data_IF_639079088741
#
_entry.id   IF_639079088741
#
_cell.length_a   1.000
_cell.length_b   1.000
_cell.length_c   1.000
_cell.angle_alpha   90.00
_cell.angle_beta   90.00
_cell.angle_gamma   90.00
#
_symmetry.space_group_name_H-M   'P 1'
#
loop_
_entity.id
_entity.type
_entity.pdbx_description
1 polymer ?
#
# COMPACT_ATOMS: atom_id res chain seq x y z
N UNK A 1 -15.51 -5.75 2.81
CA UNK A 1 -15.72 -6.49 1.76
C UNK A 1 -17.50 -6.01 0.70
N UNK A 2 -17.37 -6.90 -0.10
CA UNK A 2 -17.63 -5.94 -1.49
C UNK A 2 -16.53 -5.48 -2.20
N UNK A 3 -15.84 -4.27 -1.20
CA UNK A 3 -14.60 -3.84 -2.16
C UNK A 3 -13.41 -4.77 -2.50
N UNK A 4 -12.98 -5.20 -1.25
CA UNK A 4 -11.91 -6.01 -1.34
C UNK A 4 -12.45 -7.70 -2.69
N UNK A 5 -13.88 -8.00 -2.43
CA UNK A 5 -14.13 -9.08 -3.27
C UNK A 5 -13.52 -8.49 -4.16
N UNK A 6 -14.27 -7.74 -5.23
CA UNK A 6 -13.83 -7.23 -6.57
C UNK A 6 -12.29 -6.87 -6.74
N UNK A 7 -11.85 -6.14 -5.85
CA UNK A 7 -10.37 -5.91 -5.91
C UNK A 7 -9.56 -7.90 -6.53
N UNK A 8 -10.30 -8.10 -5.34
CA UNK A 8 -9.85 -10.25 -5.57
C UNK A 8 -9.99 -10.92 -6.88
N UNK A 9 -10.89 -10.71 -7.88
CA UNK A 9 -11.78 -10.88 -8.77
C UNK A 9 -11.12 -10.03 -10.04
N UNK A 10 -10.56 -8.54 -9.93
CA UNK A 10 -9.87 -7.96 -10.64
C UNK A 10 -8.38 -8.88 -10.78
N UNK A 11 -7.77 -9.17 -9.46
CA UNK A 11 -6.55 -9.60 -9.90
C UNK A 11 -6.13 -11.12 -10.15
N UNK A 12 -7.32 -11.87 -9.77
CA UNK A 12 -7.18 -12.99 -10.89
C UNK A 12 -7.28 -13.45 -12.02
N UNK A 13 -8.97 -12.45 -12.76
CA UNK A 13 -9.15 -12.33 -13.84
C UNK A 13 -8.84 -11.16 -15.02
N UNK A 14 -8.43 -9.92 -14.72
CA UNK A 14 -8.07 -8.93 -14.91
C UNK A 14 -6.81 -8.53 -15.31
N UNK A 15 -5.90 -8.14 -14.11
CA UNK A 15 -4.70 -7.87 -14.25
C UNK A 15 -3.73 -8.65 -14.89
N UNK A 16 -2.83 -8.02 -15.71
CA UNK A 16 -2.18 -9.03 -16.82
C UNK A 16 -2.60 -9.39 -17.83
N UNK A 17 -4.12 -9.11 -18.50
CA UNK A 17 -4.44 -9.75 -18.96
C UNK A 17 -5.31 -8.77 -20.45
N UNK A 18 -5.40 -9.18 -22.00
CA UNK A 18 -6.37 -8.27 -22.52
C UNK A 18 -7.86 -8.73 -22.29
N UNK A 19 -8.32 -7.62 -22.67
CA UNK A 19 -9.93 -7.58 -22.99
C UNK A 19 -10.39 -9.11 -23.00
N UNK A 20 -10.30 -9.50 -24.73
CA UNK A 20 -10.50 -10.48 -24.69
C UNK A 20 -9.98 -12.12 -23.98
N UNK A 21 -8.34 -11.98 -23.66
CA UNK A 21 -8.31 -13.30 -23.19
C UNK A 21 -9.30 -13.22 -21.62
N UNK A 22 -9.62 -11.87 -21.36
CA UNK A 22 -10.74 -11.82 -19.93
C UNK A 22 -11.67 -12.66 -19.97
N UNK A 23 -12.54 -12.38 -21.28
CA UNK A 23 -13.49 -12.76 -22.13
C UNK A 23 -14.23 -14.18 -22.09
N UNK A 24 -12.63 -14.52 -22.39
CA UNK A 24 -12.07 -16.07 -22.68
C UNK A 24 -12.22 -17.33 -21.69
N UNK A 25 -12.25 -16.48 -20.18
CA UNK A 25 -11.98 -16.98 -19.31
C UNK A 25 -13.78 -17.74 -18.64
N UNK A 26 -13.60 -19.00 -18.11
CA UNK A 26 -14.23 -19.66 -17.58
C UNK A 26 -14.08 -19.81 -15.70
N UNK A 27 -15.10 -18.54 -14.83
CA UNK A 27 -14.59 -18.24 -13.94
C UNK A 27 -15.51 -19.59 -12.96
N UNK A 28 -14.76 -19.72 -11.55
CA UNK A 28 -15.10 -21.04 -11.00
C UNK A 28 -15.93 -20.03 -9.73
N UNK A 29 -15.52 -18.67 -9.53
CA UNK A 29 -15.80 -17.84 -8.07
C UNK A 29 -17.42 -17.13 -8.66
N UNK A 30 -17.83 -16.71 -10.16
CA UNK A 30 -18.29 -15.68 -10.36
C UNK A 30 -18.54 -15.88 -11.84
N UNK A 31 -19.96 -15.63 -12.11
CA UNK A 31 -21.07 -15.99 -13.19
C UNK A 31 -20.34 -15.56 -14.50
N UNK A 32 -20.19 -16.26 -15.82
CA UNK A 32 -19.71 -15.39 -16.66
C UNK A 32 -19.90 -14.12 -16.85
N UNK A 33 -21.26 -14.14 -17.21
CA UNK A 33 -22.01 -12.41 -17.42
C UNK A 33 -21.68 -11.22 -16.39
N UNK A 34 -21.47 -11.87 -15.05
CA UNK A 34 -21.13 -11.09 -13.92
C UNK A 34 -19.44 -10.80 -14.23
N UNK A 35 -18.49 -10.94 -14.74
CA UNK A 35 -17.37 -11.63 -15.01
C UNK A 35 -17.23 -10.42 -16.24
N UNK A 36 -17.95 -10.61 -17.22
CA UNK A 36 -17.70 -9.82 -18.60
C UNK A 36 -18.33 -8.19 -18.32
N UNK A 37 -19.43 -7.99 -17.21
CA UNK A 37 -19.87 -6.30 -16.77
C UNK A 37 -18.72 -6.05 -16.39
N UNK A 38 -17.92 -6.67 -15.42
CA UNK A 38 -17.02 -6.50 -15.08
C UNK A 38 -15.51 -6.18 -15.40
N UNK A 39 -15.25 -6.74 -16.90
CA UNK A 39 -14.58 -6.81 -17.81
C UNK A 39 -14.57 -5.02 -18.47
N UNK A 40 -15.94 -5.13 -18.87
CA UNK A 40 -16.57 -4.30 -19.57
C UNK A 40 -16.05 -2.56 -18.85
N UNK A 41 -16.55 -2.85 -16.98
CA UNK A 41 -16.04 -1.66 -16.38
C UNK A 41 -15.03 -1.05 -16.46
N UNK A 42 -13.98 -2.07 -15.78
CA UNK A 42 -12.34 -2.17 -15.92
C UNK A 42 -12.23 -1.33 -17.05
N UNK A 43 -12.28 -2.09 -17.60
CA UNK A 43 -11.55 -1.57 -19.50
C UNK A 43 -12.32 -0.17 -20.33
N UNK A 44 -13.24 0.62 -19.26
CA UNK A 44 -13.13 1.68 -19.19
C UNK A 44 -12.48 2.37 -19.48
N UNK A 45 -11.89 3.88 -20.25
CA UNK A 45 -10.86 4.82 -20.32
C UNK A 45 -10.72 6.07 -18.83
N UNK A 46 -11.96 5.91 -18.47
CA UNK A 46 -12.14 6.87 -17.33
C UNK A 46 -11.88 5.79 -16.38
N UNK A 47 -12.07 4.48 -16.02
CA UNK A 47 -11.52 3.83 -15.12
C UNK A 47 -10.38 3.15 -15.08
N UNK A 48 -9.75 3.18 -16.37
CA UNK A 48 -8.12 2.68 -16.37
C UNK A 48 -7.51 4.26 -15.89
N UNK A 49 -7.59 5.20 -16.74
CA UNK A 49 -7.25 6.73 -15.74
C UNK A 49 -7.09 6.85 -14.10
N UNK A 50 -8.55 6.80 -13.94
CA UNK A 50 -8.51 6.51 -12.39
C UNK A 50 -7.53 5.66 -11.60
N UNK A 51 -7.44 4.58 -11.99
CA UNK A 51 -6.74 3.44 -11.64
C UNK A 51 -5.13 3.56 -11.67
N UNK A 52 -4.71 3.96 -12.95
CA UNK A 52 -3.26 4.76 -13.06
C UNK A 52 -2.79 5.70 -11.93
N UNK A 53 -3.66 7.13 -12.31
CA UNK A 53 -3.64 7.91 -11.17
C UNK A 53 -3.21 7.33 -9.62
N UNK A 54 -4.47 6.38 -9.30
CA UNK A 54 -4.56 5.72 -7.50
C UNK A 54 -3.18 5.21 -7.61
N UNK A 55 -2.51 4.50 -8.66
CA UNK A 55 -1.50 3.84 -8.25
C UNK A 55 -0.40 4.58 -8.17
N UNK A 56 -0.22 5.99 -9.08
CA UNK A 56 0.78 6.90 -8.92
C UNK A 56 0.47 7.51 -7.35
N UNK A 57 -0.49 7.95 -6.99
CA UNK A 57 -0.73 8.28 -5.85
C UNK A 57 -0.23 7.49 -4.52
N UNK A 58 -0.56 6.56 -5.15
CA UNK A 58 0.02 5.31 -4.23
C UNK A 58 1.61 5.14 -3.89
N UNK A 59 2.31 5.70 -5.02
CA UNK A 59 3.85 5.61 -5.02
C UNK A 59 3.83 7.07 -5.20
N UNK A 60 3.45 7.76 -4.66
CA UNK A 60 3.99 9.30 -4.11
C UNK A 60 3.35 9.00 -2.45
N UNK A 61 2.98 8.20 -1.61
CA UNK A 61 2.74 8.48 -0.48
C UNK A 61 4.04 8.26 0.48
N UNK A 62 4.39 9.40 0.90
CA UNK A 62 5.56 10.10 1.51
C UNK A 62 5.67 8.74 3.24
N UNK A 63 6.71 8.93 3.87
CA UNK A 63 7.30 7.92 4.81
C UNK A 63 5.63 7.80 6.02
N UNK A 64 5.09 6.98 5.93
CA UNK A 64 3.87 6.05 6.58
C UNK A 64 4.64 6.15 8.20
N UNK A 65 3.65 6.87 8.98
CA UNK A 65 3.92 6.58 10.32
C UNK A 65 4.14 5.25 10.73
N UNK A 66 4.75 4.66 11.60
CA UNK A 66 5.67 3.25 11.83
C UNK A 66 5.25 2.87 13.26
N UNK A 67 5.21 3.44 14.02
CA UNK A 67 5.41 3.49 16.17
C UNK A 67 4.06 2.97 16.62
N UNK A 68 3.44 2.77 15.65
CA UNK A 68 1.93 2.14 15.72
C UNK A 68 1.43 3.34 16.91
N UNK A 69 0.53 2.93 18.58
CA UNK A 69 0.35 3.75 18.57
C UNK A 69 1.32 4.51 19.90
N UNK A 70 2.22 4.40 19.62
CA UNK A 70 3.18 5.34 20.57
C UNK A 70 3.07 6.38 19.83
N UNK A 71 3.04 7.55 20.44
CA UNK A 71 3.29 8.86 20.00
C UNK A 71 5.02 9.26 19.69
N UNK A 72 5.04 10.44 19.69
CA UNK A 72 6.39 10.92 19.25
C UNK A 72 6.69 11.18 20.82
N UNK A 73 5.97 11.67 21.82
CA UNK A 73 6.01 12.10 22.91
C UNK A 73 6.17 10.98 23.76
N UNK A 74 6.15 9.97 23.58
CA UNK A 74 6.26 8.67 24.80
C UNK A 74 7.47 7.64 23.90
N UNK A 75 7.74 7.79 22.59
CA UNK A 75 9.23 7.32 22.37
C UNK A 75 10.54 8.46 22.67
N UNK A 76 10.22 9.99 22.87
CA UNK A 76 11.03 10.95 23.06
C UNK A 76 11.41 10.44 24.63
N UNK A 77 10.06 10.53 25.39
CA UNK A 77 10.55 10.16 26.68
C UNK A 77 11.48 8.89 27.17
N UNK A 78 10.93 7.65 26.45
CA UNK A 78 11.38 6.54 26.33
C UNK A 78 12.94 7.14 25.88
N UNK A 79 13.55 7.47 24.90
CA UNK A 79 14.85 7.76 25.10
C UNK A 79 15.66 8.31 26.07
N UNK A 80 14.85 9.50 25.89
CA UNK A 80 15.34 10.28 28.10
C UNK A 80 15.53 9.17 28.71
N UNK A 81 14.97 8.57 29.22
CA UNK A 81 14.65 7.43 30.42
C UNK A 81 15.97 6.23 29.98
N UNK A 82 16.21 5.93 28.76
CA UNK A 82 17.47 5.15 28.54
C UNK A 82 18.79 6.16 28.03
N UNK A 83 18.97 7.37 27.63
CA UNK A 83 20.41 8.44 27.83
C UNK A 83 20.62 8.39 26.62
N UNK A 84 19.26 8.14 25.62
CA UNK A 84 19.67 8.65 23.97
C UNK A 84 19.05 9.68 24.00
N UNK A 85 20.04 10.24 22.45
CA UNK A 85 19.98 11.56 22.35
C UNK A 85 18.69 11.96 21.66
N UNK A 86 17.48 13.06 22.09
CA UNK A 86 16.47 13.43 22.31
C UNK A 86 16.20 14.70 21.19
N UNK A 87 16.84 14.80 19.91
CA UNK A 87 17.16 15.76 19.39
C UNK A 87 15.93 15.07 18.50
N UNK A 88 15.57 16.54 17.30
CA UNK A 88 14.02 15.89 16.89
C UNK A 88 14.67 14.85 15.64
N UNK A 89 15.65 15.05 14.54
CA UNK A 89 16.40 14.01 13.87
C UNK A 89 16.51 12.77 14.80
N UNK A 90 16.97 12.24 15.71
CA UNK A 90 17.61 11.46 16.85
C UNK A 90 16.09 10.56 16.55
N UNK A 91 15.04 11.33 17.71
CA UNK A 91 13.60 11.07 17.63
C UNK A 91 12.70 10.53 16.37
N UNK A 92 13.36 11.19 14.83
CA UNK A 92 12.69 11.32 13.90
C UNK A 92 13.31 9.64 13.41
N UNK A 93 14.01 9.45 13.60
CA UNK A 93 15.37 8.08 13.41
C UNK A 93 14.92 7.12 13.67
N UNK A 94 14.60 6.62 15.66
CA UNK A 94 14.53 6.11 16.79
C UNK A 94 12.89 5.22 15.55
N UNK A 95 11.82 6.75 15.27
CA UNK A 95 9.98 6.03 15.00
C UNK A 95 10.44 5.63 13.64
N UNK A 96 11.50 5.29 12.93
CA UNK A 96 11.54 4.30 11.54
C UNK A 96 12.22 2.97 11.85
N UNK A 97 13.35 3.62 12.87
CA UNK A 97 14.08 2.54 12.87
C UNK A 97 13.42 0.65 13.53
N UNK A 98 13.58 -0.25 13.27
CA UNK A 98 13.28 -1.10 14.29
C UNK A 98 14.40 -1.37 15.13
N UNK A 99 13.99 -2.79 16.41
CA UNK A 99 14.91 -2.84 17.61
C UNK A 99 15.98 -2.89 17.03
N UNK A 100 16.72 -3.03 15.85
CA UNK A 100 18.21 -3.86 15.29
C UNK A 100 18.77 -2.77 14.98
N UNK A 101 18.14 -1.41 15.07
CA UNK A 101 18.35 -0.17 14.11
C UNK A 101 18.34 -0.38 12.67
N UNK A 102 17.51 -1.24 11.69
CA UNK A 102 17.15 -1.34 10.63
C UNK A 102 16.42 -0.39 10.43
N UNK A 103 16.22 0.03 9.25
CA UNK A 103 15.05 0.85 8.69
C UNK A 103 13.74 0.10 8.55
N UNK A 104 13.08 0.24 8.45
CA UNK A 104 11.43 -0.31 8.81
C UNK A 104 10.69 -0.29 7.66
N UNK A 105 11.44 0.08 6.33
CA UNK A 105 10.88 -0.34 4.86
C UNK A 105 12.06 0.75 4.20
N UNK A 106 11.99 0.52 2.93
CA UNK A 106 12.54 1.09 1.81
C UNK A 106 12.42 2.68 1.72
N UNK A 107 11.61 3.52 2.15
CA UNK A 107 11.53 4.71 2.15
C UNK A 107 11.99 5.41 3.58
N UNK A 108 12.41 4.85 4.90
CA UNK A 108 13.33 4.59 5.86
C UNK A 108 14.71 4.70 5.55
N UNK A 109 14.84 3.56 4.76
CA UNK A 109 16.12 3.28 4.32
C UNK A 109 16.84 4.32 3.37
N UNK A 110 15.95 5.37 2.40
CA UNK A 110 16.64 6.15 1.63
C UNK A 110 16.47 7.36 2.11
N UNK A 111 15.99 7.40 3.42
CA UNK A 111 16.37 8.94 4.71
C UNK A 111 16.86 8.83 5.67
N UNK A 112 17.46 7.36 6.16
CA UNK A 112 18.64 7.27 7.07
C UNK A 112 20.08 7.19 6.78
N UNK A 113 20.22 7.27 5.47
CA UNK A 113 21.61 7.05 4.55
C UNK A 113 22.17 8.59 4.86
#
# INVERSE_FOLDING_TARGET
MWRDWKSQMKRKYYNGKTKEECLAIVPQEISVEQLKVLVEYWSTDRVEEISEKNKQNRMMLGPLHRTGRKSCANIRREMEEAGKPTDTLSVYIEMRTDLGGNPKDDYAAALIV
#
